data_IF_852697458097
#
_entry.id   IF_852697458097
#
_cell.length_a   1.000
_cell.length_b   1.000
_cell.length_c   1.000
_cell.angle_alpha   90.00
_cell.angle_beta   90.00
_cell.angle_gamma   90.00
#
_symmetry.space_group_name_H-M   'P 1'
#
loop_
_entity.id
_entity.type
_entity.pdbx_description
1 polymer ?
#
# COMPACT_ATOMS: atom_id res chain seq x y z
N UNK A 1 26.83 -26.45 -37.46
CA UNK A 1 26.86 -25.22 -37.05
C UNK A 1 25.30 -24.81 -36.86
N UNK A 2 24.30 -25.15 -37.76
CA UNK A 2 23.15 -24.73 -38.06
C UNK A 2 22.36 -25.41 -36.82
N UNK A 3 22.32 -26.42 -35.95
CA UNK A 3 21.24 -26.67 -34.46
C UNK A 3 22.08 -26.23 -33.78
N UNK A 4 22.79 -25.15 -33.32
CA UNK A 4 23.50 -24.40 -32.21
C UNK A 4 22.51 -22.72 -32.20
N UNK A 5 22.58 -22.57 -33.81
CA UNK A 5 21.34 -21.17 -34.15
C UNK A 5 20.28 -21.61 -33.76
N UNK A 6 19.58 -22.97 -34.13
CA UNK A 6 18.42 -23.27 -33.04
C UNK A 6 18.34 -23.17 -31.85
N UNK A 7 19.10 -23.70 -31.32
CA UNK A 7 19.19 -24.10 -29.90
C UNK A 7 19.52 -22.39 -29.00
N UNK A 8 20.36 -21.57 -29.85
CA UNK A 8 19.84 -20.02 -28.89
C UNK A 8 18.62 -19.51 -29.30
N UNK A 9 17.91 -19.62 -30.43
CA UNK A 9 16.91 -18.99 -30.80
C UNK A 9 15.74 -20.00 -29.57
N UNK A 10 15.81 -21.31 -29.43
CA UNK A 10 14.99 -21.55 -28.18
C UNK A 10 15.26 -21.19 -26.70
N UNK A 11 16.37 -20.96 -26.73
CA UNK A 11 16.84 -20.70 -25.43
C UNK A 11 16.31 -18.78 -24.97
N UNK A 12 15.91 -18.36 -26.24
CA UNK A 12 15.60 -16.99 -25.93
C UNK A 12 14.14 -16.92 -26.29
N UNK A 13 13.14 -17.47 -26.43
CA UNK A 13 12.20 -18.22 -26.53
C UNK A 13 11.76 -18.69 -25.60
N UNK A 14 12.36 -19.45 -24.56
CA UNK A 14 11.99 -19.58 -23.16
C UNK A 14 12.12 -18.64 -22.10
N UNK A 15 13.08 -17.97 -22.07
CA UNK A 15 13.74 -16.73 -21.80
C UNK A 15 12.34 -15.41 -21.92
N UNK A 16 12.00 -15.42 -22.89
CA UNK A 16 11.17 -14.32 -23.16
C UNK A 16 9.74 -15.24 -22.85
N UNK A 17 9.40 -16.36 -22.75
CA UNK A 17 8.14 -16.85 -22.36
C UNK A 17 7.70 -16.70 -20.67
N UNK A 18 9.64 -17.06 -19.97
CA UNK A 18 9.11 -16.52 -18.51
C UNK A 18 9.26 -15.30 -18.14
N UNK A 19 9.79 -14.53 -18.95
CA UNK A 19 9.65 -13.26 -18.52
C UNK A 19 7.78 -12.44 -18.90
N UNK A 20 7.42 -12.85 -19.69
CA UNK A 20 6.18 -12.96 -20.26
C UNK A 20 5.25 -13.61 -19.12
N UNK A 21 5.14 -14.76 -18.80
CA UNK A 21 4.61 -15.12 -17.74
C UNK A 21 4.28 -14.91 -16.31
N UNK A 22 5.51 -14.67 -16.38
CA UNK A 22 5.96 -13.96 -14.72
C UNK A 22 5.44 -12.29 -14.89
N UNK A 23 5.22 -11.61 -16.32
CA UNK A 23 4.61 -10.42 -16.02
C UNK A 23 3.31 -10.52 -16.49
N UNK A 24 2.75 -11.43 -16.60
CA UNK A 24 0.96 -11.59 -16.62
C UNK A 24 0.64 -11.73 -14.89
N UNK A 25 1.43 -12.87 -14.60
CA UNK A 25 1.29 -13.16 -13.40
C UNK A 25 1.11 -12.25 -11.93
N UNK A 26 2.01 -11.27 -12.31
CA UNK A 26 2.09 -10.17 -11.34
C UNK A 26 1.84 -8.74 -11.32
N UNK A 27 0.23 -8.88 -12.83
CA UNK A 27 -0.43 -7.61 -13.28
C UNK A 27 -1.64 -7.80 -13.02
N UNK A 28 -1.80 -9.24 -12.18
CA UNK A 28 -2.76 -9.63 -10.99
C UNK A 28 -3.02 -7.57 -9.92
N UNK A 29 -3.77 -6.76 -11.21
CA UNK A 29 -4.78 -5.74 -10.71
C UNK A 29 -5.62 -6.57 -9.47
N UNK A 30 -4.89 -6.05 -8.61
CA UNK A 30 -5.69 -6.12 -6.95
C UNK A 30 -7.20 -4.94 -7.68
N UNK A 31 -8.41 -5.17 -7.20
CA UNK A 31 -9.28 -4.62 -7.66
C UNK A 31 -9.74 -3.92 -6.71
N UNK A 32 -9.29 -2.55 -6.31
CA UNK A 32 -10.12 -1.21 -5.94
C UNK A 32 -10.60 -0.36 -6.78
N UNK A 33 -9.98 -0.65 -8.31
CA UNK A 33 -9.92 0.05 -9.21
C UNK A 33 -11.48 -0.16 -10.08
N UNK A 34 -12.56 -0.95 -9.19
CA UNK A 34 -13.96 -0.99 -9.69
C UNK A 34 -15.34 -0.68 -8.40
N UNK A 35 -14.75 0.19 -8.01
CA UNK A 35 -15.97 0.77 -8.03
C UNK A 35 -16.60 1.76 -8.77
N UNK A 36 -17.54 1.36 -9.95
CA UNK A 36 -17.93 2.05 -10.88
C UNK A 36 -18.20 3.14 -10.51
N UNK A 37 -17.67 4.38 -11.37
CA UNK A 37 -18.09 5.51 -11.53
C UNK A 37 -19.50 5.80 -12.50
N UNK A 38 -20.53 5.29 -11.67
CA UNK A 38 -22.16 5.47 -12.62
C UNK A 38 -21.85 7.04 -12.59
N UNK A 39 -22.00 7.79 -14.19
CA UNK A 39 -22.07 8.50 -14.45
C UNK A 39 -22.98 9.77 -13.66
N UNK A 40 -21.95 11.17 -14.35
CA UNK A 40 -22.35 12.28 -13.53
C UNK A 40 -24.11 12.65 -13.80
N UNK A 41 -24.91 12.29 -12.89
CA UNK A 41 -25.69 12.95 -12.65
C UNK A 41 -26.12 14.28 -11.88
N UNK A 42 -26.34 15.51 -12.29
CA UNK A 42 -26.46 16.69 -11.64
C UNK A 42 -26.92 16.75 -9.69
N UNK A 43 -25.95 17.59 -9.16
CA UNK A 43 -26.01 17.42 -7.74
C UNK A 43 -27.50 18.26 -7.19
N UNK A 44 -28.23 16.98 -6.11
CA UNK A 44 -28.80 16.60 -5.50
C UNK A 44 -28.02 16.34 -4.23
N UNK A 45 -27.88 17.01 -3.09
CA UNK A 45 -27.49 17.18 -1.45
C UNK A 45 -27.38 15.69 -1.32
N UNK A 46 -26.70 14.58 -1.94
CA UNK A 46 -26.95 13.34 -2.39
C UNK A 46 -25.87 13.16 -0.49
N UNK A 47 -26.74 12.60 0.44
CA UNK A 47 -26.24 12.37 1.88
C UNK A 47 -24.80 11.06 1.42
N UNK A 48 -23.55 11.14 1.99
CA UNK A 48 -22.88 10.03 1.46
C UNK A 48 -22.90 9.05 2.63
N UNK A 49 -23.16 7.81 1.99
CA UNK A 49 -23.26 6.74 3.07
C UNK A 49 -22.23 5.20 2.19
N UNK A 50 -21.93 4.92 3.88
CA UNK A 50 -21.29 3.89 3.59
C UNK A 50 -21.10 2.81 2.58
N UNK A 51 -19.95 2.35 1.91
CA UNK A 51 -19.60 1.36 0.76
C UNK A 51 -20.46 0.04 1.47
N UNK A 52 -21.21 -0.55 0.72
CA UNK A 52 -21.67 -1.73 1.20
C UNK A 52 -21.11 -3.09 0.22
N UNK A 53 -19.88 -3.69 1.24
CA UNK A 53 -19.56 -4.36 0.77
C UNK A 53 -19.61 -5.65 0.33
N UNK A 54 -19.74 -6.64 -0.58
CA UNK A 54 -20.36 -8.01 -0.43
C UNK A 54 -18.53 -8.94 0.68
N UNK A 55 -18.99 -10.05 0.94
CA UNK A 55 -18.41 -11.21 1.36
C UNK A 55 -17.43 -11.36 0.74
N UNK A 56 -17.46 -11.10 -0.84
CA UNK A 56 -16.33 -11.70 -1.52
C UNK A 56 -15.61 -11.10 -1.37
N UNK A 57 -15.35 -9.40 -1.42
CA UNK A 57 -14.85 -8.04 -1.75
C UNK A 57 -14.36 -8.29 -0.51
N UNK A 58 -15.09 -8.75 1.07
CA UNK A 58 -14.41 -8.68 2.19
C UNK A 58 -13.12 -9.46 2.32
N UNK A 59 -14.04 -10.47 1.82
CA UNK A 59 -12.69 -11.91 2.02
C UNK A 59 -11.29 -11.53 0.97
N UNK A 60 -11.34 -10.49 -0.15
CA UNK A 60 -10.43 -10.59 -0.64
C UNK A 60 -9.79 -9.47 -0.40
N UNK A 61 -10.30 -8.65 0.53
CA UNK A 61 -9.66 -7.33 1.22
C UNK A 61 -8.94 -7.72 2.27
N UNK A 62 -9.38 -8.61 3.17
CA UNK A 62 -8.62 -9.40 3.97
C UNK A 62 -7.35 -10.35 3.40
N UNK A 63 -7.43 -10.66 2.40
CA UNK A 63 -5.70 -11.17 2.17
C UNK A 63 -5.31 -9.97 1.84
N UNK A 64 -4.98 -8.75 1.48
CA UNK A 64 -3.84 -7.60 1.66
C UNK A 64 -4.03 -7.09 3.17
N UNK A 65 -4.15 -8.03 4.30
CA UNK A 65 -3.36 -7.81 5.22
C UNK A 65 -2.65 -8.86 5.74
N UNK A 66 -2.58 -10.29 4.87
CA UNK A 66 -1.61 -11.26 5.04
C UNK A 66 -0.41 -10.82 3.72
N UNK A 67 -0.37 -9.66 3.51
CA UNK A 67 0.68 -9.53 2.20
C UNK A 67 1.96 -9.02 3.01
N UNK A 68 3.04 -9.88 2.50
CA UNK A 68 3.92 -9.23 3.12
C UNK A 68 4.82 -7.95 3.21
N UNK A 69 4.76 -7.53 2.63
CA UNK A 69 4.66 -5.84 2.32
C UNK A 69 4.33 -5.23 3.19
N UNK A 70 2.81 -5.56 3.12
CA UNK A 70 2.19 -4.79 4.33
C UNK A 70 2.49 -5.43 5.72
N UNK A 71 2.58 -6.65 6.07
CA UNK A 71 3.05 -6.99 7.49
C UNK A 71 4.49 -6.57 8.06
N UNK A 72 5.27 -6.17 7.03
CA UNK A 72 6.73 -5.70 7.16
C UNK A 72 6.70 -4.47 7.30
N UNK A 73 5.48 -3.30 7.23
CA UNK A 73 5.23 -1.61 7.70
C UNK A 73 4.58 -1.77 8.98
N UNK A 74 4.09 -3.06 9.67
CA UNK A 74 3.97 -3.12 10.90
C UNK A 74 5.30 -3.28 11.99
N UNK A 75 5.79 -4.41 11.18
CA UNK A 75 7.19 -4.69 11.83
C UNK A 75 8.18 -3.27 12.04
N UNK A 76 8.28 -2.67 10.90
CA UNK A 76 9.47 -1.53 10.88
C UNK A 76 8.54 -0.18 11.57
N UNK A 77 7.09 0.07 12.11
CA UNK A 77 7.02 0.64 12.85
C UNK A 77 6.74 0.12 14.31
N UNK A 78 6.70 -1.00 14.88
CA UNK A 78 7.73 -1.77 15.77
C UNK A 78 8.34 -1.09 16.20
N UNK A 79 10.15 -1.59 14.98
CA UNK A 79 11.02 -1.50 15.20
C UNK A 79 11.33 0.00 15.30
N UNK A 80 10.29 1.22 15.22
CA UNK A 80 11.09 2.59 15.18
C UNK A 80 10.16 2.83 16.42
N UNK A 81 9.53 2.39 17.16
CA UNK A 81 8.47 2.13 18.71
C UNK A 81 9.65 1.87 19.48
N UNK A 82 9.86 1.07 19.42
CA UNK A 82 11.54 0.44 20.18
C UNK A 82 12.45 1.01 19.91
N UNK A 83 12.66 1.35 19.11
CA UNK A 83 14.41 2.13 19.12
C UNK A 83 15.19 0.95 18.57
N UNK A 84 14.84 -0.12 18.01
CA UNK A 84 15.85 -1.28 17.59
C UNK A 84 15.75 -0.73 15.95
N UNK A 85 15.25 0.39 15.09
CA UNK A 85 15.11 0.40 13.77
C UNK A 85 14.38 -1.21 13.06
N UNK A 86 14.55 -2.24 13.51
CA UNK A 86 14.28 -3.52 12.98
C UNK A 86 13.24 -2.99 11.65
N UNK A 87 13.83 -3.78 10.31
CA UNK A 87 12.68 -3.36 9.50
C UNK A 87 12.81 -2.14 8.31
N UNK A 88 13.84 -1.44 9.11
CA UNK A 88 14.36 -0.07 8.08
C UNK A 88 15.84 -0.74 7.69
N UNK A 89 16.22 -0.49 6.59
CA UNK A 89 18.09 -0.74 6.34
C UNK A 89 18.91 0.42 6.07
N UNK A 90 17.82 1.89 5.51
CA UNK A 90 18.62 3.39 5.90
C UNK A 90 17.70 3.62 6.94
N UNK A 91 18.01 3.86 8.11
CA UNK A 91 17.05 4.29 9.02
C UNK A 91 16.64 5.62 8.72
N UNK A 92 18.04 6.40 8.67
CA UNK A 92 17.80 7.66 8.40
C UNK A 92 17.01 8.54 7.24
N UNK A 93 16.92 7.85 6.27
CA UNK A 93 16.24 8.37 4.92
C UNK A 93 14.86 7.91 5.62
N UNK A 94 14.05 6.87 6.83
CA UNK A 94 12.90 6.73 6.67
C UNK A 94 12.39 7.38 8.11
N UNK A 95 13.35 7.78 8.79
CA UNK A 95 12.86 8.22 10.04
C UNK A 95 12.99 10.24 10.08
N UNK A 96 13.96 10.44 9.92
CA UNK A 96 14.29 12.00 10.06
C UNK A 96 13.16 12.63 8.99
N UNK A 97 12.36 13.83 9.87
CA UNK A 97 11.45 14.71 9.49
C UNK A 97 12.04 15.72 8.39
N UNK A 98 10.95 15.52 7.00
CA UNK A 98 11.37 16.12 6.21
C UNK A 98 9.98 16.10 5.35
N UNK A 99 10.49 17.56 4.00
CA UNK A 99 8.76 17.43 3.49
C UNK A 99 9.35 17.76 2.08
N UNK A 100 8.45 16.95 1.25
CA UNK A 100 8.64 16.86 -0.17
C UNK A 100 6.99 17.40 -0.82
N UNK A 101 7.25 18.31 -1.72
CA UNK A 101 6.19 18.73 -2.58
C UNK A 101 5.14 19.30 -1.39
N UNK A 102 5.23 19.92 -0.41
CA UNK A 102 4.45 20.19 0.91
C UNK A 102 3.87 19.35 1.76
N UNK A 103 4.14 17.84 1.78
CA UNK A 103 3.71 17.18 2.12
C UNK A 103 4.74 16.29 3.26
N UNK A 104 4.62 16.13 4.49
CA UNK A 104 5.73 15.91 5.50
C UNK A 104 5.84 14.27 5.47
N UNK A 105 6.86 14.15 5.20
CA UNK A 105 7.73 12.71 5.32
C UNK A 105 8.64 12.74 6.54
N UNK A 106 8.96 11.30 6.56
CA UNK A 106 10.02 10.73 7.79
C UNK A 106 9.06 10.52 9.45
N UNK A 107 9.33 9.05 9.79
CA UNK A 107 8.05 8.52 10.91
C UNK A 107 8.66 9.88 11.99
N UNK A 108 9.77 10.58 11.88
CA UNK A 108 9.60 11.80 12.74
C UNK A 108 8.96 12.91 12.66
N UNK A 109 8.34 13.06 11.76
CA UNK A 109 6.90 14.11 11.36
C UNK A 109 5.89 13.82 12.35
N UNK A 110 5.49 13.04 12.14
CA UNK A 110 4.08 12.75 12.98
C UNK A 110 4.13 11.82 14.22
N UNK A 111 3.46 12.10 15.49
CA UNK A 111 3.28 11.80 16.58
C UNK A 111 2.95 10.26 16.42
N UNK A 112 4.03 9.53 17.69
CA UNK A 112 4.28 7.67 17.55
C UNK A 112 2.92 7.16 17.96
N UNK A 113 2.17 7.99 18.69
CA UNK A 113 0.66 7.26 18.73
C UNK A 113 -0.30 6.48 17.44
N UNK A 114 -0.18 7.20 16.30
CA UNK A 114 -0.77 6.58 15.05
C UNK A 114 0.44 5.67 14.95
N UNK A 115 1.91 4.89 15.31
CA UNK A 115 2.25 4.02 14.71
C UNK A 115 2.13 2.88 16.09
N UNK A 116 1.21 3.59 17.24
CA UNK A 116 0.40 2.58 18.18
C UNK A 116 -0.24 2.13 17.44
N UNK A 117 -1.33 2.39 16.83
CA UNK A 117 -2.72 2.26 16.46
C UNK A 117 -2.75 1.24 15.17
N UNK A 118 -3.39 0.53 15.59
CA UNK A 118 -3.70 -0.66 13.92
C UNK A 118 -4.19 0.03 12.93
N UNK A 119 -3.64 0.19 11.54
CA UNK A 119 -3.75 0.26 10.47
C UNK A 119 -5.02 -0.35 9.05
N UNK A 120 -5.23 0.10 8.80
CA UNK A 120 -6.01 -0.63 7.48
C UNK A 120 -5.38 -0.33 6.32
N UNK A 121 -5.27 -1.43 5.31
CA UNK A 121 -4.90 -0.49 3.97
C UNK A 121 -5.63 -0.03 3.37
N UNK A 122 -5.42 1.32 2.46
CA UNK A 122 -6.46 1.35 1.84
C UNK A 122 -5.77 1.79 0.39
N UNK A 123 -4.94 1.25 -0.03
CA UNK A 123 -4.42 1.26 -1.98
C UNK A 123 -2.68 0.56 -1.84
N UNK A 124 -2.86 -0.29 -2.29
CA UNK A 124 -1.67 -0.90 -2.88
C UNK A 124 -0.99 -0.23 -4.18
N UNK A 125 -0.18 0.08 -4.38
CA UNK A 125 0.43 0.89 -5.69
C UNK A 125 1.83 -0.01 -6.46
N UNK A 126 2.32 -0.69 -7.43
CA UNK A 126 3.89 -0.72 -7.30
C UNK A 126 4.35 0.74 -7.79
N UNK A 127 5.75 1.17 -7.16
CA UNK A 127 6.51 2.54 -7.17
C UNK A 127 7.55 1.65 -8.57
N UNK A 128 7.33 2.79 -9.14
CA UNK A 128 8.48 2.91 -10.66
C UNK A 128 9.59 2.50 -9.69
N UNK A 129 10.20 3.18 -8.95
CA UNK A 129 11.24 2.92 -8.46
C UNK A 129 11.43 1.24 -7.77
N UNK A 130 10.56 0.68 -7.73
CA UNK A 130 10.39 -1.01 -7.26
C UNK A 130 9.99 -0.38 -5.86
N UNK A 131 9.33 -1.74 -5.36
CA UNK A 131 8.43 -2.04 -4.45
C UNK A 131 7.15 -1.75 -4.17
N UNK A 132 6.78 -1.09 -3.47
CA UNK A 132 5.16 -1.41 -3.58
C UNK A 132 5.09 0.40 -2.53
N UNK A 133 4.05 1.03 -3.13
CA UNK A 133 3.29 2.38 -1.87
C UNK A 133 2.04 1.75 -1.54
N UNK A 134 2.33 1.63 -0.18
CA UNK A 134 0.84 1.36 0.58
C UNK A 134 0.55 2.52 1.06
N UNK A 135 -1.04 3.19 0.50
CA UNK A 135 -1.71 3.87 1.28
C UNK A 135 -2.35 3.09 2.68
N UNK A 136 -2.10 3.71 3.65
CA UNK A 136 -2.79 3.19 4.88
C UNK A 136 -3.77 4.63 5.93
N UNK A 137 -4.75 3.98 6.49
CA UNK A 137 -5.38 4.74 7.35
C UNK A 137 -4.98 3.91 8.82
N UNK A 138 -4.96 4.92 10.24
CA UNK A 138 -4.81 4.31 11.02
C UNK A 138 -5.93 4.31 11.83
N UNK A 139 -6.78 3.33 12.58
CA UNK A 139 -8.01 3.23 12.86
C UNK A 139 -7.92 4.14 13.89
N UNK A 140 -7.01 4.53 15.38
CA UNK A 140 -7.77 4.79 16.53
C UNK A 140 -7.41 6.58 15.98
N UNK A 141 -6.97 6.28 14.75
CA UNK A 141 -6.76 8.23 14.75
C UNK A 141 -7.15 8.46 13.10
N UNK A 142 -8.28 8.04 12.13
CA UNK A 142 -8.06 7.91 10.63
C UNK A 142 -8.43 9.06 10.34
N UNK A 143 -7.50 10.36 10.20
CA UNK A 143 -8.09 11.73 10.39
C UNK A 143 -6.74 12.24 8.49
N UNK A 144 -5.98 11.10 8.36
CA UNK A 144 -4.88 11.22 7.28
C UNK A 144 -4.94 9.83 6.57
N UNK A 145 -4.33 10.21 5.48
CA UNK A 145 -4.15 8.93 4.79
C UNK A 145 -2.09 9.03 4.66
N UNK A 146 -1.63 7.72 4.88
CA UNK A 146 0.29 8.04 5.10
C UNK A 146 0.07 6.85 3.59
N UNK A 147 1.84 7.06 3.21
CA UNK A 147 2.20 6.65 1.93
C UNK A 147 3.03 5.81 2.92
N UNK A 148 3.33 4.65 2.49
CA UNK A 148 4.47 3.52 3.09
C UNK A 148 5.16 2.89 1.78
N UNK A 149 6.23 2.90 1.71
CA UNK A 149 6.99 2.44 0.46
C UNK A 149 7.91 1.28 1.64
N UNK A 150 7.69 0.28 0.88
CA UNK A 150 8.02 -1.13 1.09
C UNK A 150 8.91 -1.79 -0.25
N UNK A 151 10.38 -2.05 0.15
CA UNK A 151 10.92 -2.66 -0.96
C UNK A 151 11.42 -4.17 -0.51
N UNK A 152 11.16 -5.23 -1.71
CA UNK A 152 11.37 -6.58 -1.30
C UNK A 152 12.67 -6.62 -2.22
N UNK A 153 14.36 -7.17 -1.19
CA UNK A 153 15.35 -7.30 -1.58
C UNK A 153 15.67 -8.40 -2.51
N UNK A 154 16.46 -8.65 -3.11
CA UNK A 154 17.02 -9.84 -3.63
C UNK A 154 16.96 -11.22 -3.17
N UNK A 155 17.75 -11.19 -2.22
CA UNK A 155 17.41 -11.92 -0.48
C UNK A 155 15.73 -12.34 -0.64
N UNK A 156 15.06 -11.67 -0.64
CA UNK A 156 13.69 -11.73 -0.47
C UNK A 156 13.67 -11.34 0.39
N UNK A 157 14.35 -10.02 1.41
CA UNK A 157 13.57 -9.60 2.49
C UNK A 157 13.16 -8.69 2.10
N UNK A 158 12.11 -7.71 3.40
CA UNK A 158 11.76 -6.75 2.89
C UNK A 158 12.08 -5.67 3.70
N UNK A 159 12.66 -4.11 3.16
CA UNK A 159 13.07 -3.02 3.44
C UNK A 159 12.22 -1.55 3.32
N UNK A 160 11.63 -0.83 4.69
CA UNK A 160 10.75 0.14 4.96
C UNK A 160 11.48 1.49 4.51
N UNK A 161 11.71 1.90 3.39
CA UNK A 161 12.10 2.93 2.95
C UNK A 161 11.53 4.32 2.97
N UNK A 162 10.50 4.33 2.94
CA UNK A 162 9.78 5.85 3.30
C UNK A 162 8.71 5.95 3.64
N UNK A 163 8.33 6.56 4.40
CA UNK A 163 7.01 7.50 4.75
C UNK A 163 6.41 8.02 5.14
N UNK A 164 5.04 9.18 4.26
CA UNK A 164 4.67 10.52 4.40
C UNK A 164 3.33 10.18 4.42
N UNK A 165 2.84 11.54 5.04
CA UNK A 165 1.61 12.37 4.54
C UNK A 165 1.10 11.82 3.04
N UNK A 166 -0.03 11.48 2.23
CA UNK A 166 -0.76 11.85 1.10
C UNK A 166 -1.62 13.39 1.56
N UNK A 167 -0.72 14.24 1.18
CA UNK A 167 -1.39 15.46 1.52
C UNK A 167 -2.76 15.99 -0.04
N UNK A 168 -2.92 14.94 -0.82
CA UNK A 168 -4.18 15.07 -1.52
C UNK A 168 -5.48 14.56 -1.17
N UNK A 169 -5.92 13.89 0.41
CA UNK A 169 -6.42 13.76 0.89
C UNK A 169 -6.64 14.81 2.04
N UNK A 170 -7.55 16.12 1.91
CA UNK A 170 -7.71 17.23 2.58
C UNK A 170 -8.47 16.75 4.04
N UNK A 171 -8.70 16.92 4.77
CA UNK A 171 -9.76 17.24 5.84
C UNK A 171 -10.83 17.26 5.47
N UNK A 172 -11.23 17.38 4.17
CA UNK A 172 -12.97 17.55 3.81
C UNK A 172 -12.97 15.51 2.92
N UNK A 173 -12.22 15.43 2.17
CA UNK A 173 -11.93 14.57 1.66
C UNK A 173 -11.81 13.11 2.67
N UNK A 174 -11.26 13.45 3.86
CA UNK A 174 -10.97 12.22 4.80
C UNK A 174 -12.51 12.17 5.39
N UNK A 175 -13.38 13.38 5.61
CA UNK A 175 -14.65 13.10 6.54
C UNK A 175 -15.23 12.07 4.83
N UNK A 176 -15.11 12.66 4.16
CA UNK A 176 -15.43 11.58 2.97
C UNK A 176 -15.00 9.76 2.79
N UNK A 177 -13.88 9.75 3.17
CA UNK A 177 -13.23 8.53 3.30
C UNK A 177 -13.38 8.03 4.72
N UNK A 178 -14.08 8.72 5.54
CA UNK A 178 -14.58 7.79 7.23
C UNK A 178 -15.84 7.59 7.08
N UNK A 179 -16.85 7.98 6.18
CA UNK A 179 -17.83 7.31 5.75
C UNK A 179 -18.04 6.47 4.96
N UNK A 180 -17.08 6.42 3.59
CA UNK A 180 -17.32 5.37 2.95
C UNK A 180 -17.32 4.24 3.16
N UNK A 181 -15.67 3.99 3.52
CA UNK A 181 -15.08 3.34 4.23
C UNK A 181 -15.21 2.86 5.82
N UNK A 182 -16.18 3.44 6.35
CA UNK A 182 -16.35 2.99 7.65
C UNK A 182 -16.75 1.18 8.27
N UNK A 183 -17.00 0.43 7.14
CA UNK A 183 -16.98 -0.78 7.47
C UNK A 183 -15.38 -1.51 7.71
N UNK A 184 -14.60 -1.14 6.90
CA UNK A 184 -13.29 -1.47 6.88
C UNK A 184 -12.70 -0.66 8.04
N UNK A 185 -12.64 0.53 8.24
CA UNK A 185 -11.79 1.43 9.31
C UNK A 185 -12.58 0.92 10.30
N UNK A 186 -13.84 -0.16 10.94
CA UNK A 186 -14.52 -0.20 12.14
C UNK A 186 -13.85 -1.44 12.15
N UNK A 187 -13.13 -2.35 11.16
CA UNK A 187 -13.14 -3.78 11.03
C UNK A 187 -11.78 -3.88 12.21
N UNK A 188 -11.56 -4.49 13.64
CA UNK A 188 -10.86 -4.61 14.40
C UNK A 188 -9.90 -6.21 14.37
N UNK A 189 -10.56 -6.87 13.47
CA UNK A 189 -10.31 -7.97 13.59
C UNK A 189 -9.21 -7.85 12.82
N UNK A 190 -9.38 -7.65 10.90
CA UNK A 190 -8.52 -7.50 10.20
C UNK A 190 -7.92 -6.62 9.77
N UNK A 191 -7.08 -5.53 10.87
CA UNK A 191 -6.33 -4.52 10.62
C UNK A 191 -4.99 -5.22 11.74
N UNK A 192 -4.05 -4.42 10.95
CA UNK A 192 -2.75 -4.38 11.38
C UNK A 192 -2.17 -3.97 12.44
#
# INVERSE_FOLDING_TARGET
>A
MKYKIYLAIILLLVVAGLFLFNYKNNNKKVVVDQIQTTKPEEPTPTKIEPIVFTQEQLNDYYQTTKNPFVLHIRKALNGYLNGTNVGMDSSDLVIEKDEIDGSPTGLSSFDKDYYKSKFVVFMIDDSIAGGKFIRIIFQDKPDKVFIAWVYKLAGGEYDFRGFSQDSTYTEEKMKEVQVLYKTILEDKFHSI
#
